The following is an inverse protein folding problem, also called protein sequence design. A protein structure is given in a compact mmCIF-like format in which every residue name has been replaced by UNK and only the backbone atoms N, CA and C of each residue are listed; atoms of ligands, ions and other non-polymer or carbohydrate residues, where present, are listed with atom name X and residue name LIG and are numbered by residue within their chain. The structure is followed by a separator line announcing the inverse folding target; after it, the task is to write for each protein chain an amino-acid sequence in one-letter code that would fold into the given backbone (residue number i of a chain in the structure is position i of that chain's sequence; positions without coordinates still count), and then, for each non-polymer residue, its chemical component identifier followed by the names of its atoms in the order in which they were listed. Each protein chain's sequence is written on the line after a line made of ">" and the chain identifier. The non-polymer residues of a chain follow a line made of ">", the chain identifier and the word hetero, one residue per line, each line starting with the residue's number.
data_IF_097077168776
#
_entry.id   IF_097077168776
#
_cell.length_a   1.000
_cell.length_b   1.000
_cell.length_c   1.000
_cell.angle_alpha   90.00
_cell.angle_beta   90.00
_cell.angle_gamma   90.00
#
_symmetry.space_group_name_H-M   'P 1'
#
loop_
_entity.id
_entity.type
_entity.pdbx_description
1 polymer ?
#
# COMPACT_ATOMS: atom_id res chain seq x y z
N UNK A 1 -27.39 11.98 -23.26
CA UNK A 1 -27.33 12.99 -21.94
C UNK A 1 -28.15 11.27 -21.03
N UNK A 2 -29.34 10.37 -21.18
CA UNK A 2 -30.57 9.82 -20.79
C UNK A 2 -29.76 8.64 -20.43
N UNK A 3 -28.54 7.99 -21.02
CA UNK A 3 -27.66 6.69 -20.49
C UNK A 3 -27.14 6.91 -19.57
N UNK A 4 -25.95 8.22 -19.99
CA UNK A 4 -24.61 8.42 -19.41
C UNK A 4 -25.13 8.82 -17.61
N UNK A 5 -26.25 9.68 -17.70
CA UNK A 5 -26.86 9.65 -16.10
C UNK A 5 -27.19 8.91 -15.59
N UNK A 6 -28.15 7.98 -16.17
CA UNK A 6 -28.60 7.00 -15.45
C UNK A 6 -27.06 6.06 -14.79
N UNK A 7 -26.42 6.05 -15.56
CA UNK A 7 -24.79 5.20 -14.87
C UNK A 7 -24.28 5.97 -13.96
N UNK A 8 -23.94 7.27 -14.06
CA UNK A 8 -23.26 8.20 -13.12
C UNK A 8 -24.55 8.24 -11.93
N UNK A 9 -26.04 7.69 -11.80
CA UNK A 9 -26.70 7.94 -10.56
C UNK A 9 -26.46 6.33 -9.93
N UNK A 10 -26.32 5.44 -10.94
CA UNK A 10 -25.34 4.01 -10.38
C UNK A 10 -24.37 3.92 -9.89
N UNK A 11 -23.33 4.52 -9.58
CA UNK A 11 -22.27 4.47 -9.36
C UNK A 11 -22.09 4.11 -7.98
N UNK A 12 -23.10 4.65 -7.22
CA UNK A 12 -23.28 3.79 -5.70
C UNK A 12 -23.17 2.51 -5.85
N UNK A 13 -23.64 1.74 -6.18
CA UNK A 13 -23.54 0.52 -6.92
C UNK A 13 -22.20 -0.16 -7.21
N UNK A 14 -21.36 0.17 -7.64
CA UNK A 14 -20.28 -0.46 -7.87
C UNK A 14 -18.78 -0.15 -7.21
N UNK A 15 -18.22 -1.04 -7.32
CA UNK A 15 -16.95 -0.93 -6.74
C UNK A 15 -16.00 -0.02 -7.34
N UNK A 16 -15.21 0.89 -6.65
CA UNK A 16 -13.92 1.63 -7.16
C UNK A 16 -13.38 1.56 -8.30
N UNK A 17 -13.15 -0.39 -8.23
CA UNK A 17 -12.36 -0.79 -9.45
C UNK A 17 -13.33 -0.64 -11.07
N UNK A 18 -14.27 -0.90 -10.35
CA UNK A 18 -15.63 -1.03 -11.71
C UNK A 18 -15.93 0.46 -12.16
N UNK A 19 -15.74 1.72 -10.99
CA UNK A 19 -15.86 3.02 -11.64
C UNK A 19 -14.65 3.29 -12.01
N UNK A 20 -13.73 2.97 -11.79
CA UNK A 20 -12.49 3.71 -12.25
C UNK A 20 -12.58 3.06 -14.17
N UNK A 21 -13.20 1.90 -14.23
CA UNK A 21 -12.73 1.54 -15.77
C UNK A 21 -14.04 2.39 -16.39
N UNK A 22 -15.26 2.43 -15.92
CA UNK A 22 -16.10 3.13 -16.36
C UNK A 22 -15.88 4.19 -16.68
N UNK A 23 -15.05 5.42 -16.07
CA UNK A 23 -15.07 6.19 -16.24
C UNK A 23 -14.01 6.75 -17.10
N UNK A 24 -12.76 5.52 -17.61
CA UNK A 24 -11.81 5.77 -18.38
C UNK A 24 -13.11 5.75 -19.57
N UNK A 25 -13.55 4.31 -19.84
CA UNK A 25 -14.15 4.31 -20.81
C UNK A 25 -15.32 5.48 -21.31
N UNK A 26 -15.85 6.16 -20.85
CA UNK A 26 -16.87 7.45 -20.74
C UNK A 26 -16.07 8.75 -21.47
N UNK A 27 -14.57 8.44 -20.69
CA UNK A 27 -13.79 9.80 -20.92
C UNK A 27 -13.15 9.40 -22.29
N UNK A 28 -12.63 8.43 -22.65
CA UNK A 28 -12.22 8.12 -23.77
C UNK A 28 -13.54 8.08 -24.99
N UNK A 29 -14.33 7.81 -24.70
CA UNK A 29 -15.67 8.02 -25.91
C UNK A 29 -16.14 9.03 -26.06
N UNK A 30 -16.19 10.29 -24.95
CA UNK A 30 -16.62 11.13 -25.25
C UNK A 30 -15.31 12.59 -26.01
N UNK A 31 -13.82 12.23 -25.24
CA UNK A 31 -13.08 13.08 -26.25
C UNK A 31 -12.25 13.11 -27.02
N UNK A 32 -12.22 11.11 -27.08
CA UNK A 32 -11.26 10.91 -28.46
C UNK A 32 -11.92 9.74 -29.29
N UNK A 33 -13.09 10.08 -29.94
CA UNK A 33 -13.50 9.41 -30.81
C UNK A 33 -12.58 8.93 -32.04
N UNK A 34 -12.19 7.83 -32.78
CA UNK A 34 -11.20 7.39 -33.51
C UNK A 34 -11.44 7.74 -35.00
N UNK A 35 -12.01 8.94 -35.30
CA UNK A 35 -12.57 9.36 -36.82
C UNK A 35 -12.33 10.54 -37.32
N UNK A 36 -12.11 10.63 -38.75
CA UNK A 36 -11.57 11.59 -39.13
C UNK A 36 -12.25 12.96 -39.70
N UNK A 37 -13.85 12.88 -39.22
CA UNK A 37 -14.95 13.85 -39.84
C UNK A 37 -15.46 14.70 -38.66
N UNK A 38 -15.50 15.70 -38.46
CA UNK A 38 -16.41 15.99 -37.40
C UNK A 38 -17.95 16.20 -38.09
N UNK A 39 -18.41 15.52 -37.28
CA UNK A 39 -20.25 15.49 -37.51
C UNK A 39 -20.54 16.38 -36.23
N UNK A 40 -21.80 16.95 -36.50
CA UNK A 40 -22.29 17.52 -35.39
C UNK A 40 -22.94 17.15 -34.45
N UNK A 41 -23.11 15.28 -34.28
CA UNK A 41 -22.98 14.35 -33.30
C UNK A 41 -21.73 14.55 -33.03
N UNK A 42 -20.63 14.34 -33.29
CA UNK A 42 -19.57 14.56 -32.66
C UNK A 42 -19.23 15.76 -31.66
N UNK A 43 -19.72 17.19 -32.11
CA UNK A 43 -20.14 17.92 -31.34
C UNK A 43 -20.60 18.21 -29.89
N UNK A 44 -21.68 17.30 -30.71
CA UNK A 44 -22.71 17.22 -29.19
C UNK A 44 -22.14 16.45 -28.24
N UNK A 45 -21.37 15.30 -28.71
CA UNK A 45 -20.63 14.23 -28.09
C UNK A 45 -19.53 14.87 -26.51
N UNK A 46 -18.68 15.82 -27.30
CA UNK A 46 -17.87 16.37 -26.63
C UNK A 46 -18.33 17.35 -25.36
N UNK A 47 -19.16 17.99 -26.19
CA UNK A 47 -20.19 18.92 -25.01
C UNK A 47 -20.62 18.05 -23.98
N UNK A 48 -20.92 16.91 -24.26
CA UNK A 48 -21.50 16.18 -23.21
C UNK A 48 -20.28 15.59 -22.56
N UNK A 49 -19.34 14.94 -22.89
CA UNK A 49 -17.69 15.39 -22.41
C UNK A 49 -17.39 16.35 -21.25
N UNK A 50 -17.86 17.52 -22.10
CA UNK A 50 -17.10 18.59 -20.78
C UNK A 50 -18.51 19.03 -19.83
N UNK A 51 -19.25 18.81 -19.95
CA UNK A 51 -20.65 18.46 -18.89
C UNK A 51 -19.76 17.60 -17.99
N UNK A 52 -19.02 16.84 -17.83
CA UNK A 52 -18.70 15.36 -17.41
C UNK A 52 -17.86 15.41 -16.65
N UNK A 53 -16.97 16.25 -17.47
CA UNK A 53 -15.90 16.84 -16.52
C UNK A 53 -15.81 17.62 -15.61
N UNK A 54 -17.01 18.63 -15.95
CA UNK A 54 -17.75 19.79 -14.88
C UNK A 54 -17.67 18.92 -13.69
N UNK A 55 -19.13 18.09 -13.87
CA UNK A 55 -19.39 17.50 -12.87
C UNK A 55 -18.42 16.69 -11.81
N UNK A 56 -17.44 16.19 -12.21
CA UNK A 56 -16.47 15.52 -11.59
C UNK A 56 -15.22 16.82 -10.70
N UNK A 57 -15.55 18.10 -11.45
CA UNK A 57 -14.94 18.85 -10.44
C UNK A 57 -15.48 19.90 -9.57
N UNK A 58 -17.01 19.53 -9.97
CA UNK A 58 -18.08 19.93 -8.69
C UNK A 58 -18.26 18.83 -7.45
N UNK A 59 -18.10 17.34 -7.87
CA UNK A 59 -17.56 15.90 -6.71
C UNK A 59 -16.23 16.41 -6.17
N UNK A 60 -15.28 17.18 -6.44
CA UNK A 60 -14.24 17.53 -5.31
C UNK A 60 -14.31 18.62 -4.05
N UNK A 61 -15.77 19.05 -4.62
CA UNK A 61 -15.90 20.47 -3.53
C UNK A 61 -17.05 19.93 -2.68
N UNK A 62 -18.01 18.56 -2.86
CA UNK A 62 -18.56 17.81 -2.26
C UNK A 62 -18.45 17.56 -0.79
N UNK A 63 -19.37 17.55 0.40
CA UNK A 63 -19.15 17.28 1.87
C UNK A 63 -19.13 15.85 1.22
N UNK A 64 -19.30 14.93 0.74
CA UNK A 64 -19.94 13.33 0.51
C UNK A 64 -18.35 12.76 0.36
N UNK A 65 -18.09 12.29 1.32
CA UNK A 65 -16.26 11.15 1.28
C UNK A 65 -16.48 10.57 -0.41
N UNK A 66 -17.64 9.76 -0.85
CA UNK A 66 -17.74 9.12 -2.01
C UNK A 66 -17.39 9.78 -3.49
N UNK A 67 -18.69 10.87 -2.97
CA UNK A 67 -18.28 12.28 -4.61
C UNK A 67 -17.02 12.44 -4.71
N UNK A 68 -16.13 12.79 -3.48
CA UNK A 68 -14.83 13.47 -3.80
C UNK A 68 -13.97 12.47 -4.03
N UNK A 69 -14.25 11.36 -3.79
CA UNK A 69 -13.51 10.30 -4.57
C UNK A 69 -13.29 9.77 -5.90
N UNK A 70 -15.12 9.62 -6.46
CA UNK A 70 -15.68 9.74 -7.84
C UNK A 70 -14.74 10.83 -8.57
N UNK A 71 -14.99 12.27 -8.02
CA UNK A 71 -13.95 13.25 -8.66
C UNK A 71 -12.45 13.09 -8.85
N UNK A 72 -12.02 12.52 -7.78
CA UNK A 72 -10.24 12.31 -7.76
C UNK A 72 -10.15 10.78 -9.02
N UNK A 73 -11.00 10.11 -8.47
CA UNK A 73 -10.51 8.95 -10.05
C UNK A 73 -10.79 9.49 -11.24
N UNK A 74 -11.73 10.14 -11.29
CA UNK A 74 -12.31 10.26 -13.06
C UNK A 74 -11.49 11.57 -13.28
N UNK A 75 -10.87 12.25 -12.92
CA UNK A 75 -10.04 13.41 -13.10
C UNK A 75 -9.01 12.60 -13.29
N UNK A 76 -8.30 11.49 -12.65
CA UNK A 76 -6.68 10.98 -12.34
C UNK A 76 -7.27 10.07 -14.28
N UNK A 77 -8.32 9.56 -14.70
CA UNK A 77 -8.67 8.82 -15.57
C UNK A 77 -8.57 9.85 -16.72
N UNK A 78 -8.92 10.81 -16.49
CA UNK A 78 -8.84 12.42 -17.47
C UNK A 78 -7.58 12.24 -17.63
N UNK A 79 -6.59 12.75 -16.79
CA UNK A 79 -5.41 12.85 -17.00
C UNK A 79 -4.53 11.30 -18.00
N UNK A 80 -5.17 10.53 -17.55
CA UNK A 80 -4.78 9.09 -18.24
C UNK A 80 -5.02 9.31 -20.08
N UNK A 81 -6.30 9.48 -19.85
CA UNK A 81 -6.64 9.97 -21.24
C UNK A 81 -5.99 10.67 -22.04
N UNK A 82 -5.56 11.72 -21.47
CA UNK A 82 -5.23 12.91 -22.32
C UNK A 82 -3.80 12.50 -22.92
N UNK A 83 -2.91 11.93 -21.77
CA UNK A 83 -1.71 11.11 -21.50
C UNK A 83 -1.23 10.06 -22.90
N UNK A 84 -2.40 9.38 -22.85
CA UNK A 84 -2.18 8.47 -23.65
C UNK A 84 -2.21 8.68 -25.54
N UNK A 85 -3.17 9.74 -26.20
CA UNK A 85 -3.64 10.63 -26.92
C UNK A 85 -2.63 11.36 -27.08
N UNK A 86 -2.10 12.34 -26.37
CA UNK A 86 -1.59 13.44 -26.89
C UNK A 86 -0.03 13.33 -26.24
N UNK A 87 1.10 13.13 -26.81
CA UNK A 87 2.33 12.31 -27.01
C UNK A 87 3.56 13.37 -27.01
N UNK A 88 2.62 14.63 -27.23
CA UNK A 88 3.66 16.05 -27.54
C UNK A 88 4.08 16.97 -26.13
N UNK A 89 3.22 16.50 -25.64
CA UNK A 89 2.88 17.61 -24.56
C UNK A 89 2.46 18.79 -24.20
N UNK A 90 1.55 18.86 -25.36
CA UNK A 90 0.34 20.08 -25.57
C UNK A 90 -0.38 20.47 -24.63
N UNK A 91 -0.84 19.84 -23.97
CA UNK A 91 -1.82 19.24 -22.59
C UNK A 91 -1.09 19.46 -21.10
N UNK A 92 0.11 19.42 -20.83
CA UNK A 92 0.49 20.08 -20.10
C UNK A 92 0.05 21.14 -18.70
N UNK A 93 -0.72 22.19 -19.49
CA UNK A 93 -0.65 23.37 -18.67
C UNK A 93 -2.42 22.53 -18.10
N UNK A 94 -2.67 22.02 -19.10
CA UNK A 94 -4.44 21.08 -18.54
C UNK A 94 -4.04 20.34 -17.29
N UNK A 95 -3.11 19.50 -17.45
CA UNK A 95 -2.59 18.35 -16.35
C UNK A 95 -2.52 18.97 -15.15
N UNK A 96 -1.59 20.07 -15.38
CA UNK A 96 -0.90 20.67 -14.27
C UNK A 96 -2.25 21.11 -13.17
N UNK A 97 -3.01 21.78 -13.90
CA UNK A 97 -4.67 22.59 -13.55
C UNK A 97 -5.06 21.43 -12.65
N UNK A 98 -5.22 20.21 -13.22
CA UNK A 98 -6.14 19.05 -12.72
C UNK A 98 -5.44 18.88 -11.68
N UNK A 99 -4.29 18.24 -11.46
CA UNK A 99 -3.35 17.92 -10.62
C UNK A 99 -3.79 18.85 -9.38
N UNK A 100 -3.11 20.56 -9.63
CA UNK A 100 -3.71 21.48 -8.79
C UNK A 100 -5.21 21.47 -7.71
N UNK A 101 -5.47 21.12 -8.51
CA UNK A 101 -7.44 21.20 -8.07
C UNK A 101 -7.69 19.86 -7.56
N UNK A 102 -6.95 18.83 -7.55
CA UNK A 102 -7.28 17.23 -6.69
C UNK A 102 -6.36 18.02 -5.69
N UNK A 103 -5.05 18.26 -5.86
CA UNK A 103 -4.04 18.40 -4.76
C UNK A 103 -4.82 19.42 -3.59
N UNK A 104 -5.71 20.84 -3.90
CA UNK A 104 -6.78 21.92 -3.47
C UNK A 104 -7.17 21.25 -2.37
N UNK A 105 -7.79 20.16 -3.27
CA UNK A 105 -9.07 19.58 -2.57
C UNK A 105 -9.16 18.16 -1.69
N UNK A 106 -8.09 17.61 -1.65
CA UNK A 106 -7.24 16.42 -0.72
C UNK A 106 -6.78 16.71 0.18
N UNK A 107 -6.26 18.25 0.17
CA UNK A 107 -5.46 19.21 1.09
C UNK A 107 -6.07 19.40 2.61
N UNK A 108 -7.25 19.50 2.32
CA UNK A 108 -8.28 19.74 3.65
C UNK A 108 -8.26 19.31 4.49
N UNK A 109 -8.43 19.55 5.84
CA UNK A 109 -7.94 18.98 7.04
C UNK A 109 -9.47 18.00 7.36
N UNK A 110 -9.29 16.69 7.63
CA UNK A 110 -10.06 15.72 7.71
C UNK A 110 -9.97 14.98 6.58
N UNK A 111 -9.92 15.19 5.66
CA UNK A 111 -9.82 14.37 4.23
C UNK A 111 -8.54 13.09 4.26
N UNK A 112 -7.49 12.85 4.89
CA UNK A 112 -6.81 12.09 4.66
C UNK A 112 -6.66 10.86 3.93
N UNK A 113 -7.93 10.05 3.94
CA UNK A 113 -8.51 8.75 3.48
C UNK A 113 -8.47 9.27 1.87
N UNK A 114 -9.12 10.07 1.70
CA UNK A 114 -9.40 10.96 -0.24
C UNK A 114 -7.72 11.21 -0.36
N UNK A 115 -6.81 12.17 0.66
CA UNK A 115 -5.53 12.17 0.32
C UNK A 115 -4.94 10.38 -0.53
N UNK A 116 -5.14 9.90 0.47
CA UNK A 116 -4.75 8.57 0.52
C UNK A 116 -5.22 8.03 -0.84
N UNK A 117 -6.34 7.76 -1.16
CA UNK A 117 -6.78 7.53 -2.69
C UNK A 117 -6.40 8.30 -3.46
N UNK A 118 -6.78 9.81 -3.83
CA UNK A 118 -5.77 10.39 -4.63
C UNK A 118 -4.16 9.86 -5.34
N UNK A 119 -3.64 9.89 -4.26
CA UNK A 119 -1.99 9.12 -4.23
C UNK A 119 -2.06 8.04 -4.96
N UNK A 120 -2.71 6.69 -4.91
CA UNK A 120 -2.98 5.51 -5.29
C UNK A 120 -3.03 5.55 -6.05
N UNK A 121 -4.27 6.49 -7.13
CA UNK A 121 -4.89 6.33 -8.42
C UNK A 121 -4.14 6.92 -9.20
N UNK A 122 -3.10 8.30 -8.50
CA UNK A 122 -2.13 8.72 -9.57
C UNK A 122 -0.67 8.28 -9.32
N UNK A 123 -0.34 6.81 -8.38
CA UNK A 123 0.76 5.81 -8.51
C UNK A 123 -0.11 4.91 -9.40
N UNK A 124 -1.21 4.43 -9.78
CA UNK A 124 -1.62 3.46 -10.60
C UNK A 124 -1.50 3.97 -11.47
N UNK A 125 -1.54 5.18 -12.15
CA UNK A 125 -1.57 5.81 -13.42
C UNK A 125 0.00 5.98 -14.11
N UNK A 126 0.78 5.82 -13.04
CA UNK A 126 2.65 6.16 -13.37
C UNK A 126 2.84 4.25 -13.66
N UNK A 127 2.53 3.09 -13.00
CA UNK A 127 2.50 2.28 -13.64
C UNK A 127 3.23 1.81 -15.26
N UNK A 128 2.11 2.02 -15.49
CA UNK A 128 2.34 1.13 -17.45
C UNK A 128 3.62 2.66 -17.87
N UNK A 129 3.99 2.25 -17.42
CA UNK A 129 5.21 3.83 -17.67
C UNK A 129 5.69 4.23 -19.52
N UNK A 130 5.52 2.87 -19.49
CA UNK A 130 6.62 2.69 -21.45
C UNK A 130 4.89 3.13 -22.14
N UNK A 131 3.56 2.95 -22.10
CA UNK A 131 3.01 3.84 -22.52
C UNK A 131 2.57 5.30 -23.10
N UNK A 132 3.12 5.88 -21.74
CA UNK A 132 2.96 7.36 -21.49
C UNK A 132 3.93 8.11 -22.04
N UNK A 133 3.48 9.24 -22.80
CA UNK A 133 4.80 10.13 -23.49
C UNK A 133 5.14 10.90 -22.02
N UNK A 134 5.59 11.69 -22.31
CA UNK A 134 6.71 12.24 -20.97
C UNK A 134 6.15 13.83 -20.91
N UNK A 135 5.62 14.18 -19.42
CA UNK A 135 4.70 15.25 -19.41
C UNK A 135 5.60 16.01 -18.28
N UNK A 136 6.06 17.15 -18.45
CA UNK A 136 6.51 18.08 -17.49
C UNK A 136 5.42 18.55 -16.30
N UNK A 137 4.30 18.70 -16.34
CA UNK A 137 3.46 18.81 -15.13
C UNK A 137 3.25 17.57 -14.32
N UNK A 138 3.57 16.41 -14.66
CA UNK A 138 3.71 15.29 -13.78
C UNK A 138 4.94 15.13 -13.03
N UNK A 139 6.63 15.30 -14.17
CA UNK A 139 7.34 15.15 -13.27
C UNK A 139 7.52 16.89 -12.40
N UNK A 140 6.92 18.08 -12.61
CA UNK A 140 7.36 18.75 -11.97
C UNK A 140 6.78 18.63 -10.53
N UNK A 141 4.93 17.92 -10.86
CA UNK A 141 3.98 17.70 -9.29
C UNK A 141 5.42 16.76 -8.31
N UNK A 142 5.95 15.92 -8.95
CA UNK A 142 6.46 14.47 -8.42
C UNK A 142 7.56 15.60 -7.59
N UNK A 143 8.38 15.71 -8.28
CA UNK A 143 9.25 17.11 -7.69
C UNK A 143 8.99 17.82 -6.52
N UNK A 144 7.91 18.55 -6.20
CA UNK A 144 7.12 18.91 -5.34
C UNK A 144 7.15 18.23 -4.38
N UNK A 145 6.00 17.02 -4.72
CA UNK A 145 6.22 15.85 -3.99
C UNK A 145 7.10 15.21 -2.60
N UNK A 146 8.44 15.24 -3.52
CA UNK A 146 9.86 14.05 -2.94
C UNK A 146 9.75 15.79 -2.07
N UNK A 147 10.12 17.24 -2.78
CA UNK A 147 10.47 18.10 -1.70
C UNK A 147 9.69 18.02 -0.21
N UNK A 148 8.04 17.70 -0.23
CA UNK A 148 6.95 18.23 0.96
C UNK A 148 7.55 16.36 1.76
N UNK A 149 8.11 15.45 0.97
CA UNK A 149 8.18 14.48 2.26
C UNK A 149 9.53 14.95 2.75
N UNK A 150 10.65 15.13 1.95
CA UNK A 150 12.09 14.69 2.59
C UNK A 150 11.81 16.13 3.92
N UNK A 151 11.22 17.32 3.47
CA UNK A 151 11.18 18.86 4.31
C UNK A 151 10.31 18.57 5.52
N UNK A 152 8.58 18.25 5.45
CA UNK A 152 8.01 17.92 6.25
C UNK A 152 7.65 16.81 7.05
N UNK A 153 8.11 15.37 6.45
CA UNK A 153 8.21 13.98 6.84
C UNK A 153 9.57 13.73 7.24
N UNK A 154 10.38 13.79 6.98
CA UNK A 154 11.65 13.22 7.02
C UNK A 154 12.53 14.34 7.35
N UNK A 155 12.94 15.46 7.60
CA UNK A 155 13.96 16.92 8.15
C UNK A 155 12.90 17.15 9.44
N UNK A 156 11.84 16.92 9.96
CA UNK A 156 11.93 17.12 11.18
C UNK A 156 12.66 17.77 12.19
N UNK A 157 13.71 18.70 11.67
CA UNK A 157 14.91 18.78 12.99
C UNK A 157 13.93 19.49 14.28
N UNK A 158 13.72 18.93 15.15
CA UNK A 158 13.54 19.07 16.39
C UNK A 158 12.54 18.00 17.10
N UNK A 159 12.82 16.73 16.80
CA UNK A 159 12.41 15.98 18.21
C UNK A 159 13.94 15.00 18.58
N UNK A 160 15.14 15.34 18.96
CA UNK A 160 15.91 14.88 19.83
C UNK A 160 14.99 15.29 21.45
N UNK A 161 14.28 14.49 21.91
CA UNK A 161 15.01 14.28 23.13
C UNK A 161 16.05 14.38 23.96
N UNK A 162 16.50 15.31 24.72
CA UNK A 162 18.48 15.46 25.12
C UNK A 162 18.70 13.99 25.41
N UNK A 163 19.73 13.32 24.90
CA UNK A 163 20.03 12.30 25.46
C UNK A 163 20.18 12.37 27.07
N UNK A 164 19.39 11.51 27.82
CA UNK A 164 19.17 11.51 28.98
C UNK A 164 17.61 10.88 29.90
N UNK A 165 16.96 10.34 28.39
CA UNK A 165 15.78 9.69 28.77
C UNK A 165 16.67 8.41 28.46
N UNK A 166 16.34 6.91 30.08
CA UNK A 166 16.32 5.71 29.91
C UNK A 166 16.85 4.80 28.14
N UNK A 167 17.47 4.00 28.34
CA UNK A 167 17.99 3.96 26.84
C UNK A 167 16.61 2.80 26.85
N UNK A 168 15.78 2.85 25.65
CA UNK A 168 14.85 2.90 25.34
C UNK A 168 15.28 0.99 24.55
N UNK A 169 14.59 0.36 24.55
CA UNK A 169 15.45 -0.82 23.50
C UNK A 169 15.43 -0.75 22.41
N UNK A 170 14.33 0.02 21.95
CA UNK A 170 14.66 0.47 20.44
C UNK A 170 15.91 1.31 19.76
N UNK A 171 15.91 2.12 20.93
CA UNK A 171 17.27 3.14 20.46
C UNK A 171 18.62 2.52 20.52
N UNK A 172 18.30 0.96 20.43
CA UNK A 172 19.62 0.67 20.03
C UNK A 172 20.30 0.87 18.87
N UNK A 173 21.92 0.44 18.77
CA UNK A 173 22.58 1.00 17.68
C UNK A 173 22.33 -0.73 16.90
N UNK A 174 21.38 -1.63 17.25
CA UNK A 174 21.07 -2.63 16.37
C UNK A 174 19.78 -2.10 15.37
N UNK A 175 19.47 -0.81 15.65
CA UNK A 175 18.34 -0.74 14.76
C UNK A 175 18.32 0.69 14.00
N UNK A 176 18.94 1.48 14.74
CA UNK A 176 19.48 2.81 14.41
C UNK A 176 21.23 2.90 13.98
N UNK A 177 21.54 3.86 12.67
CA UNK A 177 22.61 4.38 12.62
C UNK A 177 22.84 5.76 12.93
N UNK A 178 23.78 5.57 14.00
CA UNK A 178 23.68 7.22 14.83
C UNK A 178 24.51 8.22 13.61
N UNK A 179 25.68 7.74 13.06
CA UNK A 179 25.55 8.51 11.61
C UNK A 179 24.89 9.32 10.72
N UNK A 180 23.67 9.05 10.50
CA UNK A 180 21.95 9.71 10.20
C UNK A 180 21.36 10.27 11.14
N UNK A 181 21.09 11.81 10.48
CA UNK A 181 20.49 12.30 10.90
C UNK A 181 19.37 13.02 10.87
N UNK A 182 18.52 12.02 9.70
CA UNK A 182 16.88 12.21 9.46
C UNK A 182 16.22 11.43 9.84
N UNK A 183 15.22 11.80 9.87
CA UNK A 183 14.47 10.47 11.05
C UNK A 183 12.97 11.05 10.64
N UNK A 184 12.44 9.88 10.98
CA UNK A 184 10.60 9.85 10.85
C UNK A 184 10.06 9.35 12.27
N UNK A 185 9.11 10.23 12.64
CA UNK A 185 8.23 10.26 13.73
C UNK A 185 6.99 9.51 13.12
N UNK A 186 6.74 8.22 12.93
CA UNK A 186 5.97 7.34 12.70
C UNK A 186 4.49 7.54 13.47
N UNK A 187 4.92 7.45 14.65
CA UNK A 187 3.92 7.69 15.86
C UNK A 187 2.81 8.96 16.03
N UNK A 188 3.74 10.29 15.82
CA UNK A 188 3.21 11.51 14.99
C UNK A 188 1.74 11.09 14.01
N UNK A 189 2.04 10.40 13.41
CA UNK A 189 0.74 10.26 12.21
C UNK A 189 0.27 8.92 12.42
N UNK A 190 0.04 8.36 13.90
CA UNK A 190 -0.99 7.30 15.07
C UNK A 190 -1.47 8.00 15.41
N UNK A 191 -1.03 8.95 16.57
CA UNK A 191 -1.44 9.64 17.24
C UNK A 191 -1.37 10.87 18.02
N UNK A 192 -2.69 11.82 17.74
CA UNK A 192 -2.88 13.29 17.60
C UNK A 192 -2.32 13.67 19.34
N UNK A 193 -1.88 14.84 19.77
CA UNK A 193 -1.80 15.83 20.39
C UNK A 193 -2.70 15.42 22.22
N UNK A 194 -3.94 14.88 22.11
CA UNK A 194 -4.77 14.99 22.63
C UNK A 194 -4.69 12.88 22.90
N UNK A 195 -4.35 12.08 22.95
CA UNK A 195 -3.89 10.81 22.35
C UNK A 195 -4.99 10.39 21.57
N UNK A 196 -5.67 10.94 20.94
CA UNK A 196 -6.55 10.26 19.98
C UNK A 196 -5.79 9.60 18.55
N UNK A 197 -6.48 8.58 18.14
CA UNK A 197 -6.04 7.72 17.16
C UNK A 197 -6.30 8.60 16.06
N UNK A 198 -5.24 8.60 14.83
CA UNK A 198 -5.76 9.50 13.95
C UNK A 198 -5.46 9.06 12.49
N UNK A 199 -6.25 9.20 11.57
CA UNK A 199 -6.30 8.82 9.99
C UNK A 199 -5.03 8.88 9.04
N UNK A 200 -4.34 10.14 9.74
CA UNK A 200 -3.13 10.59 9.17
C UNK A 200 -2.03 9.33 8.34
N UNK A 201 -1.76 8.31 8.97
CA UNK A 201 -1.29 7.49 8.62
C UNK A 201 -1.43 7.10 7.22
N UNK A 202 -2.82 6.71 7.20
CA UNK A 202 -3.97 6.39 5.78
C UNK A 202 -2.71 6.64 4.31
N UNK A 203 -2.30 8.09 4.63
CA UNK A 203 -1.71 8.80 3.17
C UNK A 203 -0.51 8.68 3.38
N UNK A 204 0.01 8.27 3.96
CA UNK A 204 1.84 8.48 3.99
C UNK A 204 2.73 7.61 3.06
N UNK A 205 1.75 6.20 3.51
CA UNK A 205 2.70 5.29 2.81
C UNK A 205 1.90 5.06 1.35
N UNK A 206 0.86 5.45 0.85
CA UNK A 206 0.64 5.57 -0.37
C UNK A 206 1.47 6.85 -1.44
N UNK A 207 1.76 8.04 -0.55
CA UNK A 207 2.83 8.90 -0.61
C UNK A 207 4.09 8.23 -0.87
N UNK A 208 4.48 8.05 -0.32
CA UNK A 208 6.19 7.24 -0.65
C UNK A 208 5.86 6.00 -1.52
N UNK A 209 4.85 5.63 -1.60
CA UNK A 209 5.06 5.14 -3.39
C UNK A 209 4.77 5.97 -4.59
N UNK A 210 3.87 6.78 -4.19
CA UNK A 210 3.61 7.66 -5.27
C UNK A 210 4.90 8.21 -5.55
N UNK A 211 5.54 8.43 -4.94
CA UNK A 211 7.07 9.35 -4.81
C UNK A 211 7.79 8.56 -5.51
N UNK A 212 8.18 7.42 -5.46
CA UNK A 212 8.69 6.03 -6.07
C UNK A 212 8.49 5.97 -7.35
N UNK A 213 7.02 5.89 -7.53
CA UNK A 213 6.60 5.55 -9.21
C UNK A 213 6.92 6.97 -10.11
N UNK A 214 6.77 8.42 -9.65
CA UNK A 214 7.31 9.43 -10.35
C UNK A 214 8.46 9.50 -10.64
N UNK A 215 9.14 9.20 -9.70
CA UNK A 215 10.72 8.74 -9.63
C UNK A 215 11.22 7.66 -10.90
N UNK A 216 10.56 6.53 -10.90
CA UNK A 216 10.28 5.58 -11.92
C UNK A 216 10.03 6.25 -13.41
N UNK A 217 8.98 7.05 -13.35
CA UNK A 217 8.51 7.60 -14.59
C UNK A 217 9.40 8.46 -15.26
N UNK A 218 9.89 9.51 -14.40
CA UNK A 218 11.02 10.17 -14.62
C UNK A 218 12.46 9.54 -15.47
N UNK A 219 12.76 8.42 -15.12
CA UNK A 219 14.01 7.25 -15.22
C UNK A 219 13.42 6.60 -16.39
N UNK A 220 11.94 6.64 -16.90
CA UNK A 220 11.99 5.75 -18.05
C UNK A 220 12.32 7.15 -19.06
N UNK A 221 12.43 7.75 -19.20
CA UNK A 221 13.04 9.24 -20.35
C UNK A 221 14.48 9.25 -20.33
N UNK A 222 14.99 8.51 -19.10
CA UNK A 222 16.85 9.23 -19.26
C UNK A 222 17.41 7.95 -20.04
N UNK A 223 18.48 8.70 -20.55
CA UNK A 223 19.51 8.07 -21.51
C UNK A 223 19.98 6.47 -20.66
N UNK A 224 20.39 5.37 -21.60
CA UNK A 224 20.88 4.79 -20.75
C UNK A 224 22.27 4.72 -20.25
N UNK A 225 23.21 5.48 -20.73
CA UNK A 225 23.98 5.92 -20.74
C UNK A 225 24.14 7.24 -19.54
N UNK A 226 23.23 7.61 -19.34
CA UNK A 226 23.17 8.84 -18.22
C UNK A 226 23.74 8.36 -17.37
N UNK A 227 24.69 8.97 -15.95
CA UNK A 227 24.90 9.12 -14.84
C UNK A 227 23.34 9.30 -14.08
N UNK A 228 22.67 10.18 -14.54
CA UNK A 228 21.13 10.29 -13.80
C UNK A 228 20.63 8.93 -13.14
N UNK A 229 21.07 7.96 -13.52
CA UNK A 229 20.29 6.57 -12.79
C UNK A 229 21.06 5.98 -11.49
N UNK A 230 22.42 6.80 -11.06
CA UNK A 230 22.81 6.56 -10.09
C UNK A 230 22.86 7.67 -9.24
N UNK A 231 22.30 8.83 -9.43
CA UNK A 231 22.09 9.89 -8.82
C UNK A 231 20.63 9.87 -8.15
N UNK A 232 19.67 9.19 -9.42
CA UNK A 232 18.13 8.77 -8.96
C UNK A 232 17.82 8.28 -7.07
N UNK A 233 18.58 7.18 -6.82
CA UNK A 233 18.24 5.92 -5.97
C UNK A 233 19.02 7.37 -4.82
N UNK A 234 20.09 7.82 -5.34
CA UNK A 234 21.16 8.63 -4.51
C UNK A 234 20.05 10.04 -3.57
N UNK A 235 18.77 10.30 -4.74
CA UNK A 235 17.82 11.61 -4.33
C UNK A 235 17.10 11.23 -3.03
N UNK A 236 16.63 9.62 -3.68
CA UNK A 236 15.58 9.00 -1.89
C UNK A 236 16.34 8.37 -1.27
N UNK A 237 17.46 7.98 -1.15
CA UNK A 237 18.36 7.61 0.16
C UNK A 237 17.69 7.86 0.82
N UNK A 238 17.97 9.22 1.52
CA UNK A 238 17.41 10.08 2.76
C UNK A 238 16.03 9.15 3.50
N UNK A 239 15.06 8.20 2.48
CA UNK A 239 13.85 7.21 3.08
C UNK A 239 14.61 6.25 3.83
N UNK A 240 15.68 5.97 2.64
CA UNK A 240 16.21 4.23 3.14
C UNK A 240 16.76 4.39 4.55
N UNK A 241 18.10 5.57 5.14
CA UNK A 241 18.78 5.68 6.24
C UNK A 241 18.26 6.37 6.85
N UNK A 242 17.05 6.76 6.65
CA UNK A 242 16.33 7.49 8.08
C UNK A 242 15.86 6.81 8.91
N UNK A 243 16.49 7.31 10.61
CA UNK A 243 16.12 6.77 11.75
C UNK A 243 14.21 6.58 11.78
N UNK A 244 13.82 5.59 12.44
CA UNK A 244 12.68 5.64 12.79
C UNK A 244 12.61 5.94 14.38
N UNK A 245 11.72 6.73 14.52
CA UNK A 245 11.62 7.43 15.74
C UNK A 245 10.03 6.26 16.72
N UNK A 246 10.85 5.50 17.35
CA UNK A 246 9.85 4.98 18.52
C UNK A 246 9.54 5.11 20.13
N UNK A 247 9.99 6.58 20.47
CA UNK A 247 9.94 6.99 21.94
C UNK A 247 7.96 7.27 22.30
N UNK A 248 7.37 7.18 21.31
CA UNK A 248 5.86 6.62 21.69
C UNK A 248 5.96 5.24 21.87
N UNK A 249 6.27 4.11 21.28
CA UNK A 249 6.50 3.31 21.78
C UNK A 249 6.72 2.67 23.07
N UNK A 250 7.79 2.93 23.80
CA UNK A 250 8.56 3.32 24.79
C UNK A 250 7.41 3.50 25.65
N UNK A 251 7.08 4.91 25.66
CA UNK A 251 5.98 5.25 26.39
C UNK A 251 4.70 4.56 26.73
N UNK A 252 4.39 4.16 25.74
CA UNK A 252 3.24 3.06 25.88
C UNK A 252 3.52 1.46 25.91
N UNK A 253 4.70 1.03 26.45
CA UNK A 253 4.77 -0.05 26.51
C UNK A 253 4.47 -0.84 28.06
N UNK A 254 4.45 0.61 29.02
CA UNK A 254 4.00 -0.48 30.76
C UNK A 254 2.88 -0.01 30.70
N UNK A 255 2.05 0.65 29.95
CA UNK A 255 0.69 1.11 30.18
C UNK A 255 -0.03 -0.24 30.44
N UNK A 256 -0.94 -0.46 31.57
CA UNK A 256 -2.61 -0.97 31.72
C UNK A 256 -3.34 -1.28 30.76
N UNK A 257 -3.70 0.54 30.34
CA UNK A 257 -4.93 1.00 29.83
C UNK A 257 -5.15 -0.02 28.40
N UNK A 258 -6.11 -0.45 28.16
CA UNK A 258 -6.24 -1.17 27.07
C UNK A 258 -6.53 -0.25 25.43
N UNK A 259 -6.95 1.27 25.03
CA UNK A 259 -6.32 1.87 24.67
C UNK A 259 -4.97 2.18 23.91
N UNK A 260 -4.55 2.59 25.60
CA UNK A 260 -2.60 2.46 25.38
C UNK A 260 -2.01 1.51 24.68
N UNK A 261 -2.69 0.11 25.27
CA UNK A 261 -2.66 -1.15 24.28
C UNK A 261 -2.82 -1.52 22.86
N UNK A 262 -3.78 -0.96 22.63
CA UNK A 262 -4.21 -0.70 21.09
C UNK A 262 -3.26 0.01 20.61
N UNK A 263 -3.20 1.56 20.77
CA UNK A 263 -2.17 2.48 20.48
C UNK A 263 -1.09 2.14 20.13
N UNK A 264 -0.41 1.35 21.15
CA UNK A 264 1.09 0.94 20.89
C UNK A 264 1.09 -0.09 19.63
N UNK A 265 -0.53 -1.34 19.52
CA UNK A 265 -0.39 -2.20 18.61
C UNK A 265 -0.44 -1.70 17.03
N UNK A 266 -1.23 -0.15 16.97
CA UNK A 266 -1.06 0.36 15.51
C UNK A 266 -0.03 1.48 15.16
N UNK A 267 0.92 1.65 16.08
CA UNK A 267 2.02 2.46 16.21
C UNK A 267 2.89 1.28 15.59
N UNK A 268 3.29 -0.30 16.35
CA UNK A 268 4.07 -1.43 16.13
C UNK A 268 3.67 -1.86 14.24
N UNK A 269 2.31 -2.00 14.40
CA UNK A 269 1.71 -2.25 12.78
C UNK A 269 2.01 -1.11 11.68
N UNK A 270 1.89 0.02 11.94
CA UNK A 270 2.43 1.09 11.44
C UNK A 270 4.71 1.30 10.52
N UNK A 271 4.68 0.74 11.89
CA UNK A 271 6.54 0.53 11.62
C UNK A 271 6.61 -0.56 10.49
N UNK A 272 5.73 -1.38 10.73
CA UNK A 272 6.05 -2.76 9.95
C UNK A 272 5.52 -2.59 8.75
N UNK A 273 4.49 -1.66 8.42
CA UNK A 273 3.70 -1.65 6.93
C UNK A 273 4.85 -0.83 6.21
N UNK A 274 5.23 0.37 6.79
CA UNK A 274 6.41 1.38 6.74
C UNK A 274 7.59 0.68 6.14
N UNK A 275 8.18 -0.33 6.85
CA UNK A 275 9.48 -0.86 6.43
C UNK A 275 9.56 -1.68 5.58
N UNK A 276 8.06 -2.44 5.88
CA UNK A 276 8.08 -3.23 4.23
C UNK A 276 8.26 -2.18 2.40
N UNK A 277 6.87 -1.21 3.02
CA UNK A 277 7.06 -0.39 1.84
C UNK A 277 8.52 0.28 1.01
N UNK A 278 9.58 0.19 2.23
CA UNK A 278 10.81 0.92 1.95
C UNK A 278 11.66 0.23 1.87
N UNK A 279 11.27 -1.30 2.12
CA UNK A 279 12.34 -2.25 1.70
C UNK A 279 12.01 -3.03 0.02
N UNK A 280 10.73 -2.52 -0.08
CA UNK A 280 10.00 -2.93 -1.23
C UNK A 280 10.15 -1.66 -2.40
N UNK A 281 10.21 -0.81 -2.24
CA UNK A 281 10.41 0.13 -3.15
C UNK A 281 12.18 0.17 -2.97
N UNK A 282 13.43 0.22 -2.13
CA UNK A 282 14.45 -0.57 -2.76
C UNK A 282 15.11 -1.76 -3.05
N UNK A 283 14.42 -2.54 -3.27
CA UNK A 283 14.34 -3.90 -3.53
C UNK A 283 15.16 -4.30 -4.96
N UNK A 284 14.54 -3.31 -6.08
CA UNK A 284 15.19 -3.75 -7.21
C UNK A 284 17.01 -2.54 -7.34
N UNK A 285 16.81 -2.07 -6.32
CA UNK A 285 17.84 -0.82 -6.60
C UNK A 285 19.29 -1.61 -6.46
N UNK A 286 19.94 -1.31 -7.57
CA UNK A 286 21.40 -1.54 -7.75
C UNK A 286 22.24 -0.49 -7.38
N UNK A 287 22.80 -0.76 -6.44
CA UNK A 287 23.59 0.23 -5.47
C UNK A 287 24.55 -0.51 -4.68
N UNK A 288 25.96 0.22 -5.11
CA UNK A 288 26.96 -0.43 -4.86
C UNK A 288 27.14 0.52 -3.93
N UNK A 289 27.34 -0.18 -2.25
CA UNK A 289 28.19 0.29 -1.26
C UNK A 289 27.92 -0.74 0.07
N UNK A 290 28.82 -0.90 1.06
CA UNK A 290 28.01 -1.32 2.43
C UNK A 290 27.12 -1.13 3.20
N UNK A 291 27.07 0.47 2.98
CA UNK A 291 26.14 1.57 3.68
C UNK A 291 24.63 1.04 3.16
N UNK A 292 24.14 0.55 2.28
CA UNK A 292 22.60 0.48 1.59
C UNK A 292 22.66 -0.62 2.32
N UNK A 293 23.29 -1.98 2.43
CA UNK A 293 22.97 -3.09 2.97
C UNK A 293 22.98 -2.81 4.55
N UNK A 294 23.73 -2.20 5.05
CA UNK A 294 23.28 -1.90 6.81
C UNK A 294 22.36 -1.33 7.02
N UNK A 295 21.65 -0.39 5.69
CA UNK A 295 20.61 0.59 6.39
C UNK A 295 19.39 -0.60 6.53
N UNK A 296 19.41 -1.56 5.26
CA UNK A 296 18.54 -2.50 4.82
C UNK A 296 18.38 -3.65 5.96
N UNK A 297 19.13 -4.20 6.45
CA UNK A 297 19.44 -4.89 7.84
C UNK A 297 19.29 -4.33 8.95
N UNK A 298 19.31 -3.35 9.15
CA UNK A 298 18.82 -2.39 10.40
C UNK A 298 17.19 -2.57 10.16
N UNK A 299 16.65 -2.11 9.15
CA UNK A 299 15.30 -2.08 8.98
C UNK A 299 14.62 -3.41 8.98
N UNK A 300 14.99 -4.33 8.74
CA UNK A 300 14.69 -5.76 8.30
C UNK A 300 14.88 -6.34 9.80
N UNK A 301 15.77 -6.25 10.60
CA UNK A 301 15.95 -6.57 12.12
C UNK A 301 15.07 -5.80 12.70
N UNK A 302 14.54 -4.22 12.79
CA UNK A 302 13.63 -3.27 13.36
C UNK A 302 12.08 -3.96 12.86
N UNK A 303 11.89 -4.37 11.91
CA UNK A 303 10.64 -4.99 11.58
C UNK A 303 10.35 -6.10 12.35
N UNK A 304 11.36 -7.10 12.66
CA UNK A 304 11.30 -8.44 13.18
C UNK A 304 10.56 -8.12 14.20
N UNK A 305 11.65 -6.94 14.82
CA UNK A 305 11.67 -6.74 16.64
C UNK A 305 10.04 -6.00 16.69
N UNK A 306 9.32 -5.66 15.51
CA UNK A 306 7.97 -4.58 16.13
C UNK A 306 6.78 -5.95 15.56
N UNK A 307 7.36 -6.85 14.97
CA UNK A 307 6.39 -7.79 14.58
C UNK A 307 6.68 -8.95 15.49
N UNK A 308 7.66 -9.34 16.41
CA UNK A 308 7.62 -9.94 17.53
C UNK A 308 6.95 -9.32 18.54
N UNK A 309 6.89 -7.87 18.59
CA UNK A 309 6.75 -6.97 20.49
C UNK A 309 4.85 -6.81 19.62
N UNK A 310 4.64 -6.93 18.67
CA UNK A 310 3.00 -6.74 18.28
C UNK A 310 2.32 -8.14 18.36
N UNK A 311 3.01 -8.98 18.11
CA UNK A 311 2.25 -10.90 18.55
C UNK A 311 2.01 -10.93 19.85
N UNK A 312 3.05 -10.56 20.92
CA UNK A 312 2.93 -10.52 22.06
C UNK A 312 1.77 -9.76 22.33
N UNK A 313 1.63 -8.48 22.20
CA UNK A 313 0.63 -7.42 22.57
C UNK A 313 -0.70 -7.81 22.04
N UNK A 314 -0.67 -8.49 20.85
CA UNK A 314 -2.17 -8.93 20.04
C UNK A 314 -2.43 -9.97 21.43
N UNK A 315 -1.91 -11.21 21.56
CA UNK A 315 -2.08 -12.23 22.52
C UNK A 315 -2.45 -12.11 23.74
N UNK A 316 -2.34 -10.58 24.46
CA UNK A 316 -2.69 -9.98 25.62
C UNK A 316 -4.29 -9.28 25.27
N UNK A 317 -4.09 -8.84 24.37
CA UNK A 317 -5.59 -8.18 23.72
C UNK A 317 -6.49 -9.05 23.63
N UNK A 318 -6.41 -10.25 22.85
CA UNK A 318 -7.28 -10.87 22.39
C UNK A 318 -7.86 -11.07 21.78
N UNK A 319 -8.58 -9.93 21.00
CA UNK A 319 -9.04 -8.99 19.91
C UNK A 319 -8.73 -8.25 19.41
N UNK A 320 -8.09 -8.25 18.35
CA UNK A 320 -7.40 -6.28 17.33
C UNK A 320 -7.75 -6.61 16.18
N UNK A 321 -8.16 -5.12 15.94
CA UNK A 321 -8.75 -4.92 14.82
C UNK A 321 -7.36 -3.79 14.07
N UNK A 322 -6.90 -4.81 12.85
CA UNK A 322 -6.16 -3.89 11.72
C UNK A 322 -6.39 -2.05 11.84
N UNK A 323 -5.54 -1.27 11.56
CA UNK A 323 -5.84 -0.07 11.00
C UNK A 323 -5.64 -0.21 9.86
N UNK A 324 -6.51 0.55 9.08
CA UNK A 324 -6.82 0.82 7.39
C UNK A 324 -5.68 1.78 7.22
N UNK A 325 -4.81 1.01 6.89
CA UNK A 325 -3.86 1.69 6.37
C UNK A 325 -3.70 1.74 4.94
N UNK A 326 -4.15 0.83 4.24
CA UNK A 326 -4.01 1.12 2.70
C UNK A 326 -5.32 1.18 1.66
N UNK A 327 -6.19 0.32 2.59
CA UNK A 327 -7.68 0.51 2.14
C UNK A 327 -8.60 0.96 2.07
N UNK A 328 -9.68 1.76 2.01
CA UNK A 328 -10.86 2.57 2.21
C UNK A 328 -11.94 1.00 2.37
N UNK A 329 -11.84 0.19 1.58
CA UNK A 329 -12.76 -1.01 1.56
C UNK A 329 -12.96 -2.28 2.25
N UNK A 330 -11.90 -2.23 2.46
CA UNK A 330 -11.83 -4.10 2.73
C UNK A 330 -12.22 -4.19 4.57
N UNK A 331 -12.23 -5.38 4.19
CA UNK A 331 -13.66 -5.59 5.74
C UNK A 331 -12.42 -5.55 6.79
N UNK A 332 -12.67 -4.88 7.93
CA UNK A 332 -11.47 -4.43 8.96
C UNK A 332 -10.84 -6.54 9.66
N UNK A 333 -9.85 -6.36 9.37
CA UNK A 333 -9.45 -7.42 9.89
C UNK A 333 -9.35 -7.98 11.45
N UNK A 334 -9.93 -8.96 11.72
CA UNK A 334 -9.67 -8.89 13.03
C UNK A 334 -8.52 -10.08 13.50
N UNK A 335 -7.88 -9.70 14.50
CA UNK A 335 -7.02 -10.84 15.09
C UNK A 335 -7.19 -10.91 16.34
N UNK A 336 -7.74 -12.00 16.21
CA UNK A 336 -7.60 -13.12 17.47
C UNK A 336 -6.19 -13.70 17.98
N UNK A 337 -6.03 -13.49 19.16
CA UNK A 337 -5.23 -13.77 19.97
C UNK A 337 -4.94 -15.73 19.91
N UNK A 338 -3.78 -16.20 20.47
CA UNK A 338 -3.69 -17.67 20.51
C UNK A 338 -4.73 -17.84 21.59
N UNK A 339 -4.75 -17.59 22.61
CA UNK A 339 -6.07 -17.70 23.95
C UNK A 339 -7.49 -17.91 23.57
N UNK A 340 -7.87 -17.62 22.25
CA UNK A 340 -9.06 -17.54 21.95
C UNK A 340 -9.51 -18.53 20.85
N UNK A 341 -8.60 -18.73 20.21
CA UNK A 341 -8.09 -20.17 19.21
C UNK A 341 -7.95 -21.30 19.86
N UNK A 342 -8.08 -21.59 20.91
CA UNK A 342 -8.22 -22.78 21.52
C UNK A 342 -9.47 -23.15 22.37
N UNK A 343 -10.38 -21.80 22.42
CA UNK A 343 -11.93 -22.25 23.07
C UNK A 343 -13.13 -22.60 22.22
N UNK A 344 -12.91 -23.23 21.01
CA UNK A 344 -14.36 -23.51 20.31
C UNK A 344 -14.14 -24.70 19.61
N UNK A 345 -14.37 -25.95 20.71
CA UNK A 345 -15.04 -27.27 19.88
C UNK A 345 -16.07 -27.40 19.29
N UNK A 346 -16.69 -27.55 18.55
CA UNK A 346 -17.52 -27.52 17.82
C UNK A 346 -18.52 -28.32 18.32
N UNK A 347 -19.98 -27.54 18.92
CA UNK A 347 -20.69 -28.73 19.36
C UNK A 347 -21.45 -29.41 18.38
N UNK A 348 -21.44 -30.35 17.71
CA UNK A 348 -21.94 -31.28 17.12
C UNK A 348 -23.63 -30.84 17.71
N UNK A 349 -24.49 -29.99 17.08
CA UNK A 349 -25.85 -29.92 16.88
C UNK A 349 -25.70 -30.54 15.47
N UNK A 350 -27.04 -31.69 16.02
CA UNK A 350 -27.57 -32.70 14.88
C UNK A 350 -28.83 -31.87 14.44
N UNK A 351 -28.36 -31.13 13.36
CA UNK A 351 -29.27 -30.65 12.87
C UNK A 351 -29.73 -31.65 11.66
N UNK A 352 -31.44 -32.60 12.02
CA UNK A 352 -32.08 -33.45 11.58
C UNK A 352 -31.81 -32.75 10.18
N UNK A 353 -31.34 -33.23 8.37
CA UNK A 353 -31.68 -32.52 7.82
C UNK A 353 -32.86 -33.74 6.67
N UNK A 354 -34.07 -33.17 6.95
CA UNK A 354 -35.18 -34.20 6.42
C UNK A 354 -34.94 -33.76 4.59
N UNK A 355 -34.57 -34.30 3.93
CA UNK A 355 -33.90 -34.97 2.77
C UNK A 355 -35.57 -35.67 2.52
N UNK A 356 -36.38 -35.13 2.08
CA UNK A 356 -37.48 -36.23 1.35
C UNK A 356 -36.92 -36.44 -0.26
N UNK A 357 -36.45 -37.71 -0.46
CA UNK A 357 -36.51 -38.03 -2.45
C UNK A 357 -36.67 -39.20 -2.07
N UNK A 358 -37.96 -39.06 -3.09
CA UNK A 358 -38.72 -40.78 -3.27
C UNK A 358 -37.93 -41.25 -4.17
N UNK A 359 -37.69 -42.59 -4.61
CA UNK A 359 -36.65 -43.77 -4.73
C UNK A 359 -36.56 -44.24 -6.31
N UNK A 360 -35.40 -44.99 -6.45
CA UNK A 360 -35.17 -46.20 -7.61
C UNK A 360 -33.77 -46.04 -7.23
N UNK A 361 -33.10 -46.55 -7.41
CA UNK A 361 -32.72 -48.22 -6.69
C UNK A 361 -31.65 -48.54 -7.20
N UNK A 362 -31.04 -50.23 -6.42
CA UNK A 362 -30.33 -51.01 -6.95
C UNK A 362 -28.50 -50.85 -7.33
N UNK A 363 -27.61 -51.26 -7.05
CA UNK A 363 -27.14 -52.43 -6.31
C UNK A 363 -25.64 -52.44 -5.89
N UNK A 364 -25.24 -52.81 -4.80
CA UNK A 364 -24.18 -53.92 -4.63
C UNK A 364 -22.66 -53.39 -4.66
N UNK A 365 -22.19 -53.74 -3.45
CA UNK A 365 -21.72 -54.40 -2.94
C UNK A 365 -20.11 -54.52 -3.13
N UNK A 366 -19.15 -54.54 -2.06
CA UNK A 366 -18.26 -55.50 -1.06
C UNK A 366 -17.45 -54.66 -0.51
N UNK A 367 -16.95 -54.33 0.97
CA UNK A 367 -16.00 -54.90 1.57
C UNK A 367 -14.57 -54.61 1.58
N UNK A 368 -14.04 -54.60 2.99
CA UNK A 368 -14.23 -55.10 4.42
C UNK A 368 -12.52 -54.44 5.52
N UNK A 369 -13.44 -54.43 6.06
CA UNK A 369 -12.18 -54.21 7.64
C UNK A 369 -10.64 -53.60 7.51
N UNK A 370 -10.92 -52.48 8.29
CA UNK A 370 -10.56 -52.51 10.46
C UNK A 370 -9.19 -52.10 10.67
N UNK A 371 -8.65 -51.22 11.16
CA UNK A 371 -8.18 -51.37 12.78
C UNK A 371 -7.00 -51.94 13.38
N UNK A 372 -6.07 -51.15 13.61
CA UNK A 372 -6.24 -50.49 15.24
C UNK A 372 -4.74 -50.17 15.62
N UNK A 373 -5.08 -48.77 16.64
CA UNK A 373 -4.37 -48.66 17.76
C UNK A 373 -2.80 -48.36 17.34
N UNK A 374 -2.51 -47.19 18.47
CA UNK A 374 -0.85 -46.84 18.99
C UNK A 374 -1.04 -45.37 19.26
N UNK A 375 -1.62 -45.11 20.44
CA UNK A 375 -1.21 -43.73 21.28
C UNK A 375 -0.05 -44.32 21.93
N UNK A 376 1.14 -43.46 21.73
CA UNK A 376 2.12 -43.32 23.13
C UNK A 376 2.63 -42.07 23.23
N UNK A 377 2.44 -41.22 24.63
CA UNK A 377 2.75 -39.36 24.65
C UNK A 377 4.27 -39.79 25.12
N UNK A 378 4.84 -39.46 24.51
CA UNK A 378 6.25 -38.33 25.56
C UNK A 378 6.55 -37.51 25.21
N UNK A 379 6.37 -35.89 26.49
CA UNK A 379 6.73 -34.69 26.14
C UNK A 379 8.56 -35.25 26.42
N UNK A 380 9.15 -34.52 25.72
CA UNK A 380 10.36 -32.79 25.82
C UNK A 380 11.46 -32.30 24.83
N UNK A 381 11.13 -31.10 25.27
CA UNK A 381 12.09 -30.04 24.85
C UNK A 381 12.93 -30.64 23.75
N UNK A 382 12.86 -29.87 22.34
CA UNK A 382 14.24 -29.48 21.60
C UNK A 382 13.27 -27.99 20.99
N UNK A 383 13.36 -27.11 21.52
CA UNK A 383 13.56 -25.78 21.56
C UNK A 383 15.17 -25.39 20.46
N UNK A 384 15.58 -25.97 19.04
CA UNK A 384 16.56 -25.45 18.57
C UNK A 384 16.59 -26.03 17.32
N UNK A 385 15.99 -26.06 16.16
CA UNK A 385 16.24 -26.38 14.88
C UNK A 385 15.48 -25.20 13.84
N UNK A 386 14.30 -24.28 13.67
CA UNK A 386 13.84 -24.25 13.07
C UNK A 386 14.76 -23.17 12.18
N UNK A 387 15.63 -22.44 12.78
CA UNK A 387 16.54 -21.55 12.01
C UNK A 387 17.35 -21.92 10.80
N UNK A 388 17.69 -23.11 11.13
CA UNK A 388 18.87 -24.37 10.54
C UNK A 388 18.08 -24.44 8.80
N UNK A 389 16.66 -25.25 9.29
CA UNK A 389 15.53 -25.25 8.51
C UNK A 389 15.02 -24.55 7.31
N UNK A 390 15.15 -22.74 7.88
CA UNK A 390 14.97 -22.29 6.58
C UNK A 390 16.39 -21.53 5.96
N UNK A 391 17.17 -21.47 6.51
CA UNK A 391 18.44 -21.51 5.67
C UNK A 391 18.85 -22.39 4.50
N UNK A 392 18.74 -23.81 4.93
CA UNK A 392 18.67 -24.84 3.95
C UNK A 392 17.33 -25.09 2.72
N UNK A 393 16.41 -24.29 3.05
CA UNK A 393 15.47 -24.41 2.13
C UNK A 393 15.71 -22.92 0.97
N UNK A 394 16.51 -21.85 1.92
CA UNK A 394 16.70 -20.75 1.10
C UNK A 394 17.66 -21.07 -0.05
N UNK A 395 18.85 -21.66 0.44
CA UNK A 395 20.27 -22.27 -0.72
C UNK A 395 19.60 -23.11 -1.37
N UNK A 396 18.60 -24.39 -1.26
CA UNK A 396 17.80 -25.02 -2.21
C UNK A 396 17.44 -24.45 -3.07
N UNK A 397 16.39 -23.52 -2.57
CA UNK A 397 15.64 -22.53 -3.51
C UNK A 397 16.74 -21.77 -4.64
N UNK A 398 17.79 -21.27 -3.89
CA UNK A 398 18.94 -20.30 -4.53
C UNK A 398 19.48 -21.39 -5.86
N UNK A 399 19.39 -22.28 -5.35
CA UNK A 399 20.36 -23.45 -6.26
C UNK A 399 19.62 -24.15 -7.29
N UNK A 400 18.33 -24.37 -7.22
CA UNK A 400 17.29 -24.42 -8.23
C UNK A 400 17.18 -23.21 -8.86
N UNK A 401 16.79 -21.98 -8.78
CA UNK A 401 16.93 -21.55 -9.30
C UNK A 401 18.41 -20.86 -10.67
N UNK A 402 19.36 -21.31 -10.29
CA UNK A 402 20.47 -21.23 -10.70
C UNK A 402 20.60 -22.03 -11.91
N UNK A 403 20.36 -23.54 -11.06
CA UNK A 403 20.36 -24.53 -12.37
C UNK A 403 19.37 -24.30 -13.33
N UNK A 404 17.89 -23.98 -13.44
CA UNK A 404 16.73 -23.54 -14.33
C UNK A 404 17.26 -22.27 -15.28
N UNK A 405 17.75 -21.44 -14.78
CA UNK A 405 18.73 -20.26 -15.28
C UNK A 405 19.75 -21.03 -16.23
N UNK A 406 20.70 -22.31 -16.21
CA UNK A 406 21.43 -22.22 -16.60
C UNK A 406 20.95 -23.36 -17.55
N UNK A 407 19.86 -24.34 -17.66
CA UNK A 407 18.87 -25.03 -18.52
C UNK A 407 18.77 -24.08 -19.58
N UNK A 408 17.98 -23.08 -19.64
CA UNK A 408 17.11 -21.81 -20.29
C UNK A 408 18.25 -21.43 -21.35
N UNK A 409 19.66 -21.04 -20.31
CA UNK A 409 20.63 -20.62 -21.03
C UNK A 409 21.25 -21.57 -22.24
N UNK A 410 21.32 -22.76 -22.30
CA UNK A 410 21.68 -23.89 -22.67
C UNK A 410 20.82 -24.27 -23.83
N UNK A 411 19.22 -23.86 -23.67
CA UNK A 411 18.53 -24.33 -24.85
C UNK A 411 18.12 -23.18 -25.54
N UNK A 412 19.34 -21.72 -25.61
CA UNK A 412 19.00 -20.83 -26.13
C UNK A 412 20.32 -20.67 -26.97
N UNK A 413 21.24 -21.91 -26.96
CA UNK A 413 22.60 -21.73 -28.16
C UNK A 413 22.59 -23.29 -28.23
#
# INVERSE_FOLDING_TARGET
>A
MTEMNALIDNLSLLSYENVRKLFYILISLNFFPDTVRATQAQLAQKRDGEKFIKQLHHYLTSSVFREIVWGVIGLIQYVKVILLKDRNGDNNERISNILKKIKDAVSTVGRGKVRAEFYIQLSELLKPMKVLGECEALITFGNELKDIVEKEIYNQKGSRLPHGASPCTYDSETYIDVSVNTWINLAGFVIKDNNELTDNICWLLPLIQLVKDFASYQFSFADESDPLKAQFWESFKFILEANVDLNAVSRLSDSTATNDKIRHCHVLYTVIEYVRTVLNMFADCIFEKEKVHLWMTKKLKLMILCQSHLNQKIGNLGTYTLPRITQINKDQLLVKGKKDAKKKKPKKDKQKITIAAAPVDESMEVDESRDESGIDNSESNASQSNASGLAHKFHAFKLRKEETLKKIALEQF
#
